data_IF_598950894366
#
_entry.id   IF_598950894366
#
_cell.length_a   1.000
_cell.length_b   1.000
_cell.length_c   1.000
_cell.angle_alpha   90.00
_cell.angle_beta   90.00
_cell.angle_gamma   90.00
#
_symmetry.space_group_name_H-M   'P 1'
#
loop_
_entity.id
_entity.type
_entity.pdbx_description
1 polymer ?
#
# COMPACT_ATOMS: atom_id res chain seq x y z
N UNK A 1 -53.12 33.17 -31.66
CA UNK A 1 -52.07 33.52 -33.05
C UNK A 1 -51.00 32.63 -32.31
N UNK A 2 -51.77 30.98 -32.95
CA UNK A 2 -50.39 29.93 -33.87
C UNK A 2 -48.82 30.73 -33.99
N UNK A 3 -47.81 29.52 -33.92
CA UNK A 3 -47.80 28.33 -34.60
C UNK A 3 -46.85 27.49 -33.90
N UNK A 4 -47.07 26.06 -33.76
CA UNK A 4 -46.34 25.25 -32.77
C UNK A 4 -45.80 24.90 -33.98
N UNK A 5 -44.25 24.60 -34.48
CA UNK A 5 -43.64 23.63 -35.13
C UNK A 5 -43.43 23.05 -34.69
N UNK A 6 -43.86 21.37 -34.88
CA UNK A 6 -43.77 20.22 -35.20
C UNK A 6 -42.17 19.93 -36.23
N UNK A 7 -41.13 19.04 -36.06
CA UNK A 7 -40.69 18.47 -36.69
C UNK A 7 -40.07 17.31 -36.18
N UNK A 8 -40.05 16.17 -37.23
CA UNK A 8 -40.17 14.53 -37.00
C UNK A 8 -39.47 13.87 -37.17
N UNK A 9 -38.98 12.69 -36.57
CA UNK A 9 -38.24 11.39 -36.59
C UNK A 9 -37.21 11.62 -37.27
N UNK A 10 -36.11 10.56 -36.25
CA UNK A 10 -35.70 9.57 -36.93
C UNK A 10 -34.99 8.87 -35.06
N UNK A 11 -35.58 7.60 -35.70
CA UNK A 11 -35.61 6.72 -34.67
C UNK A 11 -34.53 5.58 -35.29
N UNK A 12 -34.05 4.69 -34.52
CA UNK A 12 -33.26 3.50 -34.60
C UNK A 12 -31.77 4.09 -34.53
N UNK A 13 -30.93 3.14 -33.65
CA UNK A 13 -29.56 3.12 -33.89
C UNK A 13 -28.71 2.91 -31.86
N UNK A 14 -29.54 1.96 -31.25
CA UNK A 14 -29.02 2.12 -29.79
C UNK A 14 -28.35 0.85 -30.09
N UNK A 15 -27.14 0.80 -30.63
CA UNK A 15 -26.41 -0.24 -30.59
C UNK A 15 -26.09 -0.70 -29.17
N UNK A 16 -26.44 -1.69 -28.83
CA UNK A 16 -26.40 -2.51 -27.64
C UNK A 16 -24.74 -3.00 -27.94
N UNK A 17 -23.41 -2.68 -27.52
CA UNK A 17 -22.57 -3.01 -27.34
C UNK A 17 -22.44 -4.17 -26.54
N UNK A 18 -22.23 -5.31 -26.56
CA UNK A 18 -22.41 -6.45 -25.55
C UNK A 18 -20.83 -6.00 -24.70
N UNK A 19 -20.58 -5.46 -23.39
CA UNK A 19 -19.84 -5.44 -22.51
C UNK A 19 -19.53 -6.78 -21.98
N UNK A 20 -18.64 -7.24 -23.19
CA UNK A 20 -17.73 -8.79 -22.90
C UNK A 20 -17.06 -8.18 -21.62
N UNK A 21 -17.27 -8.36 -20.12
CA UNK A 21 -16.35 -8.94 -19.38
C UNK A 21 -15.63 -9.84 -19.92
N UNK A 22 -15.02 -9.66 -20.14
CA UNK A 22 -13.63 -10.43 -21.20
C UNK A 22 -12.96 -10.74 -19.20
N UNK A 23 -12.36 -11.94 -18.79
CA UNK A 23 -11.70 -12.74 -18.09
C UNK A 23 -10.56 -11.18 -17.64
N UNK A 24 -10.88 -10.57 -16.43
CA UNK A 24 -9.57 -9.73 -16.34
C UNK A 24 -8.48 -10.50 -16.22
N UNK A 25 -7.61 -10.55 -17.36
CA UNK A 25 -6.26 -11.71 -17.17
C UNK A 25 -5.62 -10.76 -16.09
N UNK A 26 -5.43 -11.28 -15.14
CA UNK A 26 -4.17 -10.75 -14.28
C UNK A 26 -3.07 -11.23 -15.05
N UNK A 27 -2.61 -10.41 -15.39
CA UNK A 27 -1.25 -10.28 -15.92
C UNK A 27 -0.10 -10.48 -15.15
N UNK A 28 0.21 -11.45 -15.27
CA UNK A 28 1.63 -12.41 -14.13
C UNK A 28 2.15 -11.66 -14.54
N UNK A 29 2.24 -10.51 -13.66
CA UNK A 29 3.11 -9.31 -13.10
C UNK A 29 4.34 -10.18 -12.63
N UNK A 30 4.94 -10.77 -13.14
CA UNK A 30 6.35 -11.19 -12.73
C UNK A 30 6.87 -9.76 -11.84
N UNK A 31 6.17 -9.40 -10.62
CA UNK A 31 6.69 -8.29 -9.52
C UNK A 31 8.00 -8.99 -9.17
N UNK A 32 8.84 -8.42 -9.99
CA UNK A 32 10.56 -8.30 -9.69
C UNK A 32 10.51 -7.10 -8.53
N UNK A 33 10.13 -7.76 -6.77
CA UNK A 33 9.84 -6.80 -6.13
C UNK A 33 9.94 -7.52 -4.50
N UNK A 34 9.83 -7.13 -3.45
CA UNK A 34 9.33 -7.84 -2.20
C UNK A 34 7.95 -7.62 -2.67
N UNK A 35 7.10 -8.43 -2.88
CA UNK A 35 5.79 -9.27 -2.74
C UNK A 35 4.88 -9.46 -1.34
N UNK A 36 4.44 -9.30 -0.62
CA UNK A 36 3.38 -9.91 0.54
C UNK A 36 2.75 -10.06 -0.01
N UNK A 37 1.62 -11.54 0.13
CA UNK A 37 1.10 -12.41 -0.55
C UNK A 37 -0.26 -11.89 0.33
N UNK A 38 -1.35 -11.83 -0.49
CA UNK A 38 -2.51 -11.31 -0.29
C UNK A 38 -2.71 -11.62 1.28
N UNK A 39 -3.91 -11.29 2.29
CA UNK A 39 -4.53 -11.80 3.58
C UNK A 39 -4.43 -13.29 3.37
N UNK A 40 -4.19 -14.19 4.22
CA UNK A 40 -4.87 -15.51 3.95
C UNK A 40 -3.88 -16.29 3.48
N UNK A 41 -2.94 -15.65 2.42
CA UNK A 41 -1.60 -16.55 2.14
C UNK A 41 -0.81 -17.03 2.68
N UNK A 42 0.21 -18.18 2.44
CA UNK A 42 1.10 -18.08 2.80
C UNK A 42 2.67 -17.47 2.44
N UNK A 43 3.27 -16.43 3.12
CA UNK A 43 4.43 -15.82 2.71
C UNK A 43 5.37 -17.16 2.42
N UNK A 44 5.53 -18.47 2.23
CA UNK A 44 6.02 -19.12 1.64
C UNK A 44 5.57 -19.43 -0.27
N UNK A 45 4.55 -18.34 -0.59
CA UNK A 45 4.38 -18.54 -1.97
C UNK A 45 5.41 -17.43 -2.64
N UNK A 46 6.41 -16.82 -2.07
CA UNK A 46 6.83 -15.53 -2.52
C UNK A 46 8.51 -16.76 -3.23
N UNK A 47 9.13 -15.95 -4.55
CA UNK A 47 10.58 -16.70 -5.12
C UNK A 47 11.70 -17.15 -3.80
N UNK A 48 11.31 -17.86 -2.93
CA UNK A 48 12.38 -18.64 -2.27
C UNK A 48 13.76 -19.43 -2.75
N UNK A 49 14.69 -18.96 -2.00
CA UNK A 49 15.80 -19.11 -2.24
C UNK A 49 16.88 -19.47 -1.05
N UNK A 50 17.93 -20.83 -1.39
CA UNK A 50 18.56 -20.91 -0.16
C UNK A 50 19.53 -19.74 -0.07
N UNK A 51 20.24 -19.44 0.97
CA UNK A 51 21.17 -18.43 1.66
C UNK A 51 22.03 -18.40 0.09
N UNK A 52 22.64 -19.42 0.31
CA UNK A 52 23.86 -19.38 -0.74
C UNK A 52 23.90 -19.28 -1.60
N UNK A 53 22.28 -19.19 -2.84
CA UNK A 53 21.65 -18.47 -3.73
C UNK A 53 22.25 -17.09 -4.29
N UNK A 54 21.99 -16.56 -2.76
CA UNK A 54 21.92 -15.18 -2.63
C UNK A 54 23.22 -14.92 -2.58
N UNK A 55 24.17 -15.44 -1.96
CA UNK A 55 25.57 -15.21 -1.35
C UNK A 55 25.40 -14.76 -0.30
N UNK A 56 24.75 -15.49 0.72
CA UNK A 56 24.90 -15.20 2.35
C UNK A 56 25.42 -16.38 2.97
N UNK A 57 26.03 -16.47 3.63
CA UNK A 57 26.70 -17.60 4.55
C UNK A 57 25.50 -18.00 4.96
N UNK A 58 25.12 -19.60 5.50
CA UNK A 58 24.19 -20.36 6.30
C UNK A 58 24.38 -20.32 7.76
N UNK A 59 25.61 -19.88 7.76
CA UNK A 59 25.78 -19.94 9.83
C UNK A 59 25.47 -18.55 9.78
N UNK A 60 25.31 -17.45 9.46
CA UNK A 60 24.60 -16.65 9.71
C UNK A 60 23.23 -16.37 9.95
N UNK A 61 22.12 -17.18 9.05
CA UNK A 61 21.25 -17.62 9.51
C UNK A 61 20.72 -18.38 10.55
N UNK A 62 21.76 -19.51 10.97
CA UNK A 62 21.77 -20.83 11.86
C UNK A 62 21.86 -19.82 13.27
N UNK A 63 22.74 -18.90 12.92
CA UNK A 63 22.78 -17.85 14.68
C UNK A 63 21.79 -17.04 14.65
N UNK A 64 21.23 -16.63 13.81
CA UNK A 64 20.09 -15.34 13.89
C UNK A 64 18.55 -16.38 14.43
N UNK A 65 18.58 -17.71 13.82
CA UNK A 65 17.84 -18.55 14.16
C UNK A 65 17.57 -18.92 15.47
N UNK A 66 18.97 -19.15 16.03
CA UNK A 66 18.77 -19.41 17.42
C UNK A 66 18.86 -18.26 17.96
N UNK A 67 19.29 -17.25 17.72
CA UNK A 67 19.00 -15.57 18.62
C UNK A 67 17.39 -15.58 19.09
N UNK A 68 16.79 -15.36 18.04
CA UNK A 68 15.47 -15.09 17.69
C UNK A 68 14.24 -16.05 17.90
N UNK A 69 14.78 -17.21 18.45
CA UNK A 69 13.98 -18.67 19.23
C UNK A 69 12.59 -18.15 19.98
N UNK A 70 11.70 -18.60 19.36
CA UNK A 70 10.40 -17.69 19.93
C UNK A 70 9.57 -16.57 19.18
N UNK A 71 10.41 -16.09 18.48
CA UNK A 71 9.97 -14.35 17.20
C UNK A 71 9.82 -14.92 16.12
N UNK A 72 8.40 -14.08 15.46
CA UNK A 72 8.41 -14.45 14.14
C UNK A 72 9.11 -13.32 13.19
N UNK A 73 10.14 -13.90 12.88
CA UNK A 73 10.87 -12.99 11.18
C UNK A 73 10.79 -13.67 10.06
N UNK A 74 11.04 -13.18 9.34
CA UNK A 74 11.49 -13.16 7.66
C UNK A 74 12.74 -12.45 7.16
N UNK A 75 13.66 -12.58 5.94
CA UNK A 75 14.54 -12.30 5.33
C UNK A 75 14.48 -12.34 3.96
N UNK A 76 14.60 -11.13 3.62
CA UNK A 76 15.03 -11.46 1.77
C UNK A 76 16.38 -10.80 1.65
N UNK A 77 17.00 -10.89 0.55
CA UNK A 77 17.62 -10.73 -0.18
C UNK A 77 17.79 -10.50 -1.78
N UNK A 78 18.04 -9.74 -2.23
CA UNK A 78 17.88 -9.66 -3.74
C UNK A 78 16.38 -9.42 -4.37
N UNK A 79 15.43 -9.31 -3.47
CA UNK A 79 14.00 -9.64 -3.93
C UNK A 79 13.59 -11.01 -3.27
N UNK A 80 14.17 -12.04 -2.89
CA UNK A 80 14.47 -13.19 -3.20
C UNK A 80 13.81 -13.32 -1.25
N UNK A 81 12.93 -14.01 -0.81
CA UNK A 81 12.73 -14.54 0.42
C UNK A 81 13.35 -15.97 0.86
N UNK A 82 14.31 -15.90 2.08
CA UNK A 82 15.76 -16.16 2.49
C UNK A 82 15.19 -17.36 3.52
N UNK A 83 14.49 -16.54 4.16
CA UNK A 83 14.23 -17.49 5.48
C UNK A 83 12.91 -17.17 6.28
N UNK A 84 12.16 -17.91 6.43
CA UNK A 84 10.89 -17.42 7.57
C UNK A 84 11.16 -18.22 8.55
N UNK A 85 10.56 -17.61 9.93
CA UNK A 85 10.31 -18.24 10.94
C UNK A 85 9.25 -17.80 11.80
N UNK A 86 8.16 -18.97 12.21
CA UNK A 86 6.99 -18.43 12.88
C UNK A 86 5.61 -18.63 12.01
N UNK A 87 4.44 -18.08 12.36
CA UNK A 87 3.17 -17.82 11.50
C UNK A 87 3.07 -16.58 11.39
N UNK A 88 2.70 -16.18 10.22
CA UNK A 88 2.64 -14.76 9.50
C UNK A 88 1.08 -14.61 9.51
N UNK A 89 0.15 -15.34 9.95
CA UNK A 89 -1.51 -15.29 9.54
C UNK A 89 -1.77 -14.90 11.02
N UNK A 90 -0.51 -15.00 12.34
CA UNK A 90 -1.48 -14.30 13.24
C UNK A 90 -1.07 -12.74 13.51
N UNK A 91 -2.39 -12.70 14.01
CA UNK A 91 -2.76 -10.79 14.21
C UNK A 91 -1.43 -10.55 14.97
N UNK A 92 -1.23 -9.32 14.72
CA UNK A 92 -0.69 -8.72 16.05
C UNK A 92 -0.79 -7.43 16.18
N UNK A 93 -0.47 -6.50 16.98
CA UNK A 93 -0.47 -4.93 17.19
C UNK A 93 1.16 -4.51 16.79
N UNK A 94 0.70 -4.02 16.10
CA UNK A 94 2.35 -3.34 15.65
C UNK A 94 2.90 -1.87 16.15
N UNK A 95 1.66 -1.04 16.68
CA UNK A 95 2.40 -0.13 17.55
C UNK A 95 2.67 0.88 16.61
N UNK A 96 4.28 1.83 16.76
CA UNK A 96 4.50 2.38 15.96
C UNK A 96 4.79 2.01 14.52
N UNK A 97 5.02 1.00 13.97
CA UNK A 97 4.96 0.47 12.62
C UNK A 97 3.70 0.91 11.92
N UNK A 98 2.45 1.14 12.58
CA UNK A 98 1.44 2.18 11.77
C UNK A 98 1.77 3.39 11.11
N UNK A 99 2.75 3.90 11.61
CA UNK A 99 3.81 5.18 10.91
C UNK A 99 3.86 5.08 9.42
N UNK A 100 4.43 3.48 9.20
CA UNK A 100 4.71 3.44 7.82
C UNK A 100 3.39 3.58 6.58
N UNK A 101 2.34 2.76 7.27
CA UNK A 101 0.76 2.96 6.63
C UNK A 101 0.70 3.95 6.62
N UNK A 102 0.71 4.98 7.72
CA UNK A 102 0.33 6.27 7.69
C UNK A 102 0.69 6.78 6.34
N UNK A 103 2.12 6.97 6.20
CA UNK A 103 3.06 7.65 5.35
C UNK A 103 2.49 6.91 3.79
N UNK A 104 2.70 5.60 3.45
CA UNK A 104 1.83 5.36 2.46
C UNK A 104 0.48 5.58 2.23
N UNK A 105 -0.04 5.98 2.75
CA UNK A 105 -1.69 6.36 2.86
C UNK A 105 -1.30 7.54 2.03
N UNK A 106 -0.95 8.42 2.67
CA UNK A 106 -0.77 10.21 2.30
C UNK A 106 -0.24 9.93 0.81
N UNK A 107 1.23 9.27 0.87
CA UNK A 107 1.24 8.93 -0.46
C UNK A 107 1.02 8.71 -1.88
N UNK A 108 -0.20 7.57 -0.99
CA UNK A 108 -1.05 7.35 -2.58
C UNK A 108 -1.82 7.85 -2.64
N UNK A 109 -2.39 9.06 -1.68
CA UNK A 109 -3.35 10.18 -1.80
C UNK A 109 -2.72 11.23 -2.57
N UNK A 110 -1.71 11.48 -2.24
CA UNK A 110 -0.92 12.57 -3.35
C UNK A 110 -0.67 12.07 -4.81
N UNK A 111 -0.55 10.94 -5.13
CA UNK A 111 -0.41 10.18 -6.15
C UNK A 111 -1.55 9.95 -6.76
N UNK A 112 -3.24 10.15 -6.09
CA UNK A 112 -4.63 10.34 -6.46
C UNK A 112 -4.88 11.56 -6.74
N UNK A 113 -4.01 13.06 -6.48
CA UNK A 113 -4.61 14.16 -6.52
C UNK A 113 -5.79 14.47 -5.10
N UNK A 114 -5.60 13.28 -4.40
CA UNK A 114 -6.73 13.53 -3.49
C UNK A 114 -6.19 14.91 -2.50
N UNK A 115 -4.72 14.56 -1.92
CA UNK A 115 -3.47 15.36 -1.54
C UNK A 115 -2.61 16.59 -2.32
N UNK A 116 -3.00 17.78 -2.61
CA UNK A 116 -2.59 18.31 -3.55
C UNK A 116 -0.78 17.89 -3.70
N UNK A 117 -0.34 18.36 -2.09
CA UNK A 117 1.25 18.12 -1.85
C UNK A 117 1.31 18.10 -0.52
N UNK A 118 2.70 17.16 -0.55
CA UNK A 118 2.87 17.14 0.80
C UNK A 118 3.11 18.70 1.87
N UNK A 119 2.96 19.59 1.17
CA UNK A 119 3.44 21.24 1.76
C UNK A 119 1.92 21.46 1.95
N UNK A 120 0.91 20.94 1.51
CA UNK A 120 -0.63 21.15 2.49
C UNK A 120 -0.63 21.27 3.84
N UNK A 121 -0.91 21.94 4.47
CA UNK A 121 -1.28 21.99 5.82
C UNK A 121 -2.57 21.48 6.03
N UNK A 122 -2.15 20.52 7.23
CA UNK A 122 -3.21 19.44 8.05
C UNK A 122 -4.73 20.23 8.32
N UNK A 123 -4.41 21.22 8.67
CA UNK A 123 -5.88 22.03 8.98
C UNK A 123 -6.85 21.75 8.25
N UNK A 124 -6.62 21.83 6.58
CA UNK A 124 -7.50 21.23 5.96
C UNK A 124 -8.76 20.17 6.11
N UNK A 125 -7.60 19.30 6.86
CA UNK A 125 -8.52 17.92 7.23
C UNK A 125 -8.84 17.56 8.52
N UNK A 126 -8.48 18.29 9.65
CA UNK A 126 -7.84 18.55 11.06
C UNK A 126 -8.49 19.92 11.44
N UNK A 127 -9.83 20.29 11.67
CA UNK A 127 -10.18 21.73 11.71
C UNK A 127 -9.69 21.97 13.41
N UNK A 128 -9.91 20.84 14.33
CA UNK A 128 -9.53 21.32 15.50
C UNK A 128 -8.31 21.96 15.70
N UNK A 129 -7.02 21.84 14.95
CA UNK A 129 -5.72 22.33 15.04
C UNK A 129 -5.75 23.53 15.01
N UNK A 130 -5.38 24.91 16.13
CA UNK A 130 -5.15 26.15 15.91
C UNK A 130 -3.71 26.31 16.75
N UNK A 131 -3.15 27.61 16.48
CA UNK A 131 -1.52 28.25 16.82
C UNK A 131 -1.53 27.70 15.44
N UNK A 132 0.48 27.40 16.24
CA UNK A 132 1.16 26.92 15.59
C UNK A 132 0.86 25.57 15.07
N UNK A 133 0.15 24.45 15.26
CA UNK A 133 -0.21 23.24 14.94
C UNK A 133 -1.12 23.43 13.89
N UNK A 134 -1.83 24.51 13.46
CA UNK A 134 -3.11 24.82 12.17
C UNK A 134 -1.99 25.21 10.90
N UNK A 135 -0.43 25.08 11.48
CA UNK A 135 0.32 25.57 10.62
C UNK A 135 1.19 24.20 10.14
N UNK A 136 1.04 23.05 10.70
CA UNK A 136 1.38 21.71 10.44
C UNK A 136 0.98 21.60 9.14
N UNK A 137 2.16 21.18 8.18
CA UNK A 137 1.85 19.81 6.86
C UNK A 137 2.20 19.07 6.83
N UNK A 138 1.45 18.12 5.63
CA UNK A 138 1.53 16.76 5.59
C UNK A 138 3.22 16.13 5.94
N UNK A 139 3.85 17.09 5.19
CA UNK A 139 5.47 16.58 5.23
C UNK A 139 5.66 16.88 6.89
N UNK A 140 5.95 17.95 7.55
CA UNK A 140 5.95 18.04 9.54
C UNK A 140 5.32 16.73 10.04
N UNK A 141 4.05 15.99 9.33
CA UNK A 141 3.48 14.96 10.17
C UNK A 141 4.75 13.55 9.96
N UNK A 142 4.92 13.73 8.54
CA UNK A 142 4.72 12.28 7.84
C UNK A 142 6.63 12.49 8.79
N UNK A 143 7.54 13.02 8.69
CA UNK A 143 8.38 13.37 9.42
C UNK A 143 8.64 13.32 10.59
N UNK A 144 8.14 13.47 11.65
CA UNK A 144 7.47 14.38 12.57
C UNK A 144 8.34 14.91 12.76
N UNK A 145 8.23 15.97 12.49
CA UNK A 145 8.80 18.04 12.95
C UNK A 145 7.66 18.63 12.75
N UNK A 146 6.42 18.21 13.17
CA UNK A 146 5.17 19.39 13.79
C UNK A 146 5.57 19.78 14.72
N UNK A 147 6.19 18.79 15.79
CA UNK A 147 5.87 19.13 17.35
C UNK A 147 4.45 18.74 17.91
N UNK A 148 3.82 17.84 17.38
CA UNK A 148 3.12 16.74 18.50
C UNK A 148 3.61 15.79 19.10
N UNK A 149 3.29 16.07 20.17
CA UNK A 149 3.93 15.25 21.22
C UNK A 149 2.80 14.32 21.56
N UNK A 150 2.78 13.10 22.33
CA UNK A 150 2.01 12.54 23.12
C UNK A 150 1.20 13.11 24.66
N UNK A 151 -0.02 13.16 24.48
CA UNK A 151 -0.84 13.72 25.89
C UNK A 151 0.00 12.71 27.38
#
# INVERSE_FOLDING_TARGET
>A
MRCIQYLTCLAAGLMLFPLSAGPFQMQDSQARGIYFPPPGQSIANQDCREPEAVGMNPEFIARIKERMKGNRWALWRHGYLVFVNGDFNKNTEVASLRKTWHALTVGAAIGQDRIPSVHQQIGVWCEELTGKDAEATWWHVITQTSGFDYP
#
